data_IF_690072313505
#
_entry.id   IF_690072313505
#
_cell.length_a   1.000
_cell.length_b   1.000
_cell.length_c   1.000
_cell.angle_alpha   90.00
_cell.angle_beta   90.00
_cell.angle_gamma   90.00
#
_symmetry.space_group_name_H-M   'P 1'
#
loop_
_entity.id
_entity.type
_entity.pdbx_description
1 polymer ?
#
# COMPACT_ATOMS: atom_id res chain seq x y z
N UNK A 1 23.93 -8.70 2.37
CA UNK A 1 23.02 -9.33 3.81
C UNK A 1 22.65 -7.93 4.35
N UNK A 2 23.67 -7.53 5.05
CA UNK A 2 23.42 -6.61 6.24
C UNK A 2 22.63 -5.43 5.83
N UNK A 3 23.31 -4.87 4.83
CA UNK A 3 22.12 -3.43 4.03
C UNK A 3 20.62 -3.76 3.63
N UNK A 4 20.76 -5.04 3.26
CA UNK A 4 19.40 -5.31 3.17
C UNK A 4 18.31 -5.96 4.28
N UNK A 5 18.72 -6.42 5.38
CA UNK A 5 18.12 -5.82 6.31
C UNK A 5 18.14 -4.27 7.08
N UNK A 6 19.09 -3.50 7.17
CA UNK A 6 18.80 -2.19 7.67
C UNK A 6 18.14 -1.45 6.76
N UNK A 7 18.08 -1.76 5.49
CA UNK A 7 16.91 -0.54 4.71
C UNK A 7 15.57 -1.07 4.87
N UNK A 8 15.46 -2.46 4.61
CA UNK A 8 13.72 -2.78 4.81
C UNK A 8 13.30 -3.06 6.10
N UNK A 9 14.00 -3.73 7.07
CA UNK A 9 13.68 -3.25 8.70
C UNK A 9 13.80 -1.76 9.15
N UNK A 10 14.00 -0.78 9.09
CA UNK A 10 14.46 0.82 9.19
C UNK A 10 15.09 1.30 9.95
N UNK A 11 16.09 0.16 10.89
CA UNK A 11 16.71 -0.17 11.71
C UNK A 11 17.67 0.98 12.15
N UNK A 12 18.22 1.85 11.51
CA UNK A 12 19.11 3.17 11.62
C UNK A 12 18.04 3.95 11.83
N UNK A 13 17.06 4.47 11.09
CA UNK A 13 15.77 5.33 11.65
C UNK A 13 15.41 4.87 13.25
N UNK A 14 14.96 3.68 13.49
CA UNK A 14 14.59 3.67 14.75
C UNK A 14 15.64 4.08 15.65
N UNK A 15 16.90 3.43 15.32
CA UNK A 15 18.27 3.69 16.52
C UNK A 15 17.82 5.51 16.79
N UNK A 16 17.71 6.27 15.32
CA UNK A 16 18.61 7.53 15.87
C UNK A 16 16.83 8.07 15.78
N UNK A 17 15.46 7.52 16.04
CA UNK A 17 14.83 7.80 16.67
C UNK A 17 14.73 7.53 18.39
N UNK A 18 14.73 6.26 18.56
CA UNK A 18 15.37 6.10 20.37
C UNK A 18 16.52 7.53 20.88
N UNK A 19 17.75 7.50 20.08
CA UNK A 19 18.68 8.50 20.55
C UNK A 19 18.54 10.03 20.46
N UNK A 20 17.26 10.09 19.85
CA UNK A 20 16.96 11.81 19.79
C UNK A 20 15.34 11.57 19.69
N UNK A 21 14.44 11.42 20.36
CA UNK A 21 12.95 11.64 20.30
C UNK A 21 12.69 12.58 20.30
N UNK A 22 13.04 14.15 20.37
CA UNK A 22 12.84 15.52 20.21
C UNK A 22 12.82 15.49 18.93
N UNK A 23 13.70 14.77 18.28
CA UNK A 23 14.11 15.49 16.72
C UNK A 23 13.40 13.98 16.09
N UNK A 24 13.08 13.13 15.79
CA UNK A 24 12.29 12.25 15.36
C UNK A 24 11.50 12.47 14.56
N UNK A 25 10.51 13.05 15.01
CA UNK A 25 8.91 13.27 14.07
C UNK A 25 9.73 14.60 12.65
N UNK A 26 10.35 15.68 13.33
CA UNK A 26 10.81 16.65 12.32
C UNK A 26 11.82 15.76 10.98
N UNK A 27 12.45 15.06 11.55
CA UNK A 27 13.36 14.01 10.82
C UNK A 27 12.97 12.75 9.84
N UNK A 28 11.57 13.14 10.22
CA UNK A 28 10.99 11.85 9.38
C UNK A 28 11.23 10.13 9.82
N UNK A 29 12.13 10.30 11.25
CA UNK A 29 12.68 8.99 11.70
C UNK A 29 11.44 8.22 12.40
N UNK A 30 10.31 8.64 12.27
CA UNK A 30 9.03 7.79 13.22
C UNK A 30 7.92 7.40 12.06
N UNK A 31 8.12 7.50 10.69
CA UNK A 31 6.68 6.99 10.03
C UNK A 31 6.68 5.50 9.93
N UNK A 32 6.37 4.69 10.84
CA UNK A 32 6.41 3.46 10.68
C UNK A 32 4.97 3.45 11.45
N UNK A 33 3.56 2.43 10.45
CA UNK A 33 2.87 2.08 11.07
C UNK A 33 3.16 1.04 12.00
N UNK A 34 3.22 1.22 13.28
CA UNK A 34 3.48 0.42 14.45
C UNK A 34 1.94 -0.54 14.53
N UNK A 35 2.19 -2.04 13.57
CA UNK A 35 1.49 -2.68 14.43
C UNK A 35 2.25 -3.43 15.58
N UNK A 36 1.47 -2.58 16.48
CA UNK A 36 1.67 -2.44 18.48
C UNK A 36 3.40 -3.44 18.88
N UNK A 37 4.15 -3.09 18.97
CA UNK A 37 4.67 -3.68 19.79
C UNK A 37 4.83 -3.18 21.00
N UNK A 38 4.68 -3.94 22.49
CA UNK A 38 4.69 -3.33 23.82
C UNK A 38 5.69 -2.89 23.71
N UNK A 39 5.49 -1.55 24.27
CA UNK A 39 6.93 -0.63 24.68
C UNK A 39 7.20 -0.55 26.10
N UNK A 40 8.21 -2.05 25.98
CA UNK A 40 8.20 -1.45 27.88
C UNK A 40 9.53 -0.47 28.13
N UNK A 41 9.04 -0.32 28.84
CA UNK A 41 9.85 1.35 29.69
C UNK A 41 10.91 0.88 30.38
N UNK A 42 11.49 0.21 30.07
CA UNK A 42 13.11 -0.07 30.71
C UNK A 42 13.78 0.38 30.35
N UNK A 43 15.12 1.10 31.49
CA UNK A 43 16.25 1.72 30.66
C UNK A 43 17.15 0.72 29.74
N UNK A 44 17.27 1.57 28.42
CA UNK A 44 17.85 1.12 26.96
C UNK A 44 19.01 1.02 27.06
N UNK A 45 19.56 -0.25 27.69
CA UNK A 45 20.90 -0.80 27.16
C UNK A 45 20.60 -0.41 25.76
N UNK A 46 21.54 -1.08 25.30
CA UNK A 46 22.06 -1.30 23.66
C UNK A 46 21.52 -2.61 22.97
N UNK A 47 20.54 -3.03 23.53
CA UNK A 47 20.10 -4.36 23.22
C UNK A 47 19.23 -4.09 21.80
N UNK A 48 19.61 -4.80 20.66
CA UNK A 48 18.84 -5.16 19.23
C UNK A 48 17.25 -5.12 19.83
N UNK A 49 16.38 -4.38 19.48
CA UNK A 49 15.13 -3.94 19.98
C UNK A 49 14.02 -5.19 18.93
N UNK A 50 15.28 -5.19 17.76
CA UNK A 50 14.13 -5.67 16.60
C UNK A 50 14.96 -6.99 15.77
N UNK A 51 14.17 -8.17 15.27
CA UNK A 51 14.58 -9.16 14.69
C UNK A 51 15.85 -9.03 13.61
N UNK A 52 15.77 -7.71 12.68
CA UNK A 52 16.64 -7.55 11.83
C UNK A 52 17.73 -6.75 12.43
N UNK A 53 16.64 -5.93 13.30
CA UNK A 53 18.61 -5.39 14.38
C UNK A 53 19.64 -6.45 15.22
N UNK A 54 18.91 -7.82 15.28
CA UNK A 54 19.60 -8.72 16.09
C UNK A 54 20.67 -9.21 15.38
N UNK A 55 19.83 -9.56 13.72
CA UNK A 55 20.83 -10.30 12.65
C UNK A 55 21.63 -9.28 12.49
N UNK A 56 21.32 -7.98 11.95
CA UNK A 56 22.69 -7.22 12.02
C UNK A 56 23.51 -7.55 12.89
N UNK A 57 23.32 -7.16 14.60
CA UNK A 57 23.94 -7.37 15.65
C UNK A 57 25.09 -8.87 15.10
N UNK A 58 24.22 -9.63 15.04
CA UNK A 58 25.17 -11.19 14.79
C UNK A 58 25.90 -10.91 13.52
N UNK A 59 25.91 -10.38 12.71
CA UNK A 59 26.47 -10.12 11.49
C UNK A 59 27.90 -9.53 11.82
N UNK A 60 27.32 -8.66 12.52
CA UNK A 60 28.38 -7.89 12.72
C UNK A 60 29.54 -7.97 13.70
N UNK A 61 29.05 -8.98 14.61
CA UNK A 61 29.95 -10.14 15.35
C UNK A 61 30.66 -11.13 14.68
N UNK A 62 30.59 -11.28 13.37
CA UNK A 62 31.34 -12.27 12.26
C UNK A 62 30.34 -13.43 12.26
N UNK A 63 29.00 -13.80 12.76
CA UNK A 63 28.23 -14.98 12.67
C UNK A 63 27.94 -14.88 11.37
N UNK A 64 27.53 -15.83 10.85
CA UNK A 64 26.92 -16.03 9.72
C UNK A 64 25.63 -17.14 9.75
N UNK A 65 24.69 -17.46 8.73
CA UNK A 65 23.73 -18.27 8.93
C UNK A 65 24.11 -19.16 9.19
N UNK A 66 25.15 -19.70 8.17
CA UNK A 66 25.99 -21.21 8.35
C UNK A 66 26.37 -22.12 9.97
N UNK A 67 27.08 -21.11 10.39
CA UNK A 67 27.70 -21.02 11.68
C UNK A 67 27.04 -20.73 13.07
N UNK A 68 26.01 -20.40 12.66
CA UNK A 68 24.85 -19.41 14.01
C UNK A 68 23.45 -20.09 13.60
N UNK A 69 22.95 -20.83 14.56
CA UNK A 69 21.17 -21.65 13.81
C UNK A 69 20.41 -20.40 14.62
N UNK A 70 20.48 -19.53 15.98
CA UNK A 70 20.31 -18.63 16.19
C UNK A 70 19.90 -17.22 14.56
N UNK A 71 20.89 -17.39 14.47
CA UNK A 71 21.00 -16.20 13.10
C UNK A 71 20.32 -16.59 11.81
N UNK A 72 20.07 -18.28 11.67
CA UNK A 72 19.42 -18.84 10.54
C UNK A 72 17.71 -18.71 10.65
N UNK A 73 17.57 -19.20 12.09
CA UNK A 73 16.17 -19.09 12.33
C UNK A 73 15.24 -17.65 12.33
N UNK A 74 15.95 -16.38 13.23
CA UNK A 74 15.67 -14.86 12.82
C UNK A 74 15.45 -14.18 11.76
N UNK A 75 16.00 -15.11 10.67
CA UNK A 75 16.33 -14.54 9.29
C UNK A 75 15.10 -15.50 8.13
N UNK A 76 14.72 -16.43 8.75
CA UNK A 76 13.94 -17.29 8.18
C UNK A 76 12.29 -16.51 8.42
N UNK A 77 12.54 -16.24 9.87
CA UNK A 77 11.12 -15.32 10.49
C UNK A 77 11.09 -14.23 9.38
N UNK A 78 12.05 -13.27 9.56
CA UNK A 78 11.70 -12.27 9.21
C UNK A 78 11.61 -12.05 7.22
N UNK A 79 12.00 -13.79 6.50
CA UNK A 79 12.02 -14.00 5.41
C UNK A 79 10.51 -14.15 5.26
N UNK A 80 9.83 -15.25 6.21
CA UNK A 80 8.14 -15.40 5.64
C UNK A 80 7.31 -14.40 6.17
N UNK A 81 7.78 -13.26 7.47
CA UNK A 81 7.25 -12.30 7.42
C UNK A 81 6.67 -11.00 5.92
N UNK A 82 8.00 -10.93 5.26
CA UNK A 82 7.98 -10.50 4.12
C UNK A 82 7.52 -10.86 2.92
N UNK A 83 7.63 -12.15 2.81
CA UNK A 83 6.89 -12.76 1.59
C UNK A 83 5.06 -12.90 2.07
N UNK A 84 4.98 -13.25 3.13
CA UNK A 84 3.58 -12.97 3.74
C UNK A 84 2.87 -11.42 3.34
N UNK A 85 3.61 -10.34 3.94
CA UNK A 85 3.60 -9.48 3.38
C UNK A 85 3.24 -9.38 2.39
N UNK A 86 3.91 -9.22 1.58
CA UNK A 86 3.91 -8.65 0.17
C UNK A 86 2.76 -9.78 -0.70
N UNK A 87 2.56 -11.40 -0.57
CA UNK A 87 1.67 -12.03 -0.55
C UNK A 87 0.02 -11.32 -0.36
N UNK A 88 0.17 -11.16 0.62
CA UNK A 88 -0.99 -10.38 1.29
C UNK A 88 -1.48 -9.08 0.71
N UNK A 89 -0.67 -7.59 -0.12
CA UNK A 89 -0.49 -6.39 -0.47
C UNK A 89 -0.60 -6.75 -2.52
N UNK A 90 -0.60 -8.10 -2.78
CA UNK A 90 -0.55 -8.00 -3.95
C UNK A 90 -1.97 -7.36 -4.71
N UNK A 91 -1.28 -6.71 -5.24
CA UNK A 91 -1.60 -5.29 -6.47
C UNK A 91 -1.26 -5.93 -7.81
N UNK A 92 -2.90 -6.29 -8.17
CA UNK A 92 -2.77 -6.83 -9.67
C UNK A 92 -2.95 -5.67 -10.89
N UNK A 93 -1.73 -5.43 -11.44
CA UNK A 93 -2.10 -4.20 -11.94
C UNK A 93 -3.08 -4.47 -13.09
N UNK A 94 -4.04 -3.59 -13.35
CA UNK A 94 -4.95 -3.14 -14.27
C UNK A 94 -5.05 -2.31 -14.98
N UNK A 95 -3.95 -2.34 -16.60
CA UNK A 95 -3.86 -1.56 -17.18
C UNK A 95 -4.78 -0.28 -17.74
N UNK A 96 -5.75 -0.85 -17.62
CA UNK A 96 -7.73 -0.08 -18.20
C UNK A 96 -8.34 0.30 -16.81
N UNK A 97 -8.01 0.74 -15.79
CA UNK A 97 -8.70 1.21 -14.61
C UNK A 97 -8.10 2.07 -13.95
N UNK A 98 -9.31 3.17 -13.70
CA UNK A 98 -9.04 3.75 -12.79
C UNK A 98 -9.83 4.22 -11.44
N UNK A 99 -9.47 4.80 -10.16
CA UNK A 99 -10.10 5.42 -9.19
C UNK A 99 -10.13 6.78 -9.10
N UNK A 100 -11.29 7.03 -9.47
CA UNK A 100 -11.83 8.20 -9.41
C UNK A 100 -12.80 8.73 -8.51
N UNK A 101 -13.33 9.70 -7.97
CA UNK A 101 -14.62 10.13 -7.20
C UNK A 101 -15.89 10.45 -8.19
N UNK A 102 -16.62 9.43 -7.42
CA UNK A 102 -18.09 10.01 -8.24
C UNK A 102 -18.43 11.07 -7.45
N UNK A 103 -18.21 12.17 -8.15
CA UNK A 103 -17.61 13.28 -8.21
C UNK A 103 -16.82 14.23 -7.22
N UNK A 104 -15.81 14.82 -8.18
CA UNK A 104 -14.20 15.22 -7.58
C UNK A 104 -13.10 14.56 -8.12
N UNK A 105 -12.21 14.23 -9.23
CA UNK A 105 -10.70 14.25 -9.51
C UNK A 105 -10.44 12.79 -9.63
N UNK A 106 -9.87 12.97 -10.25
CA UNK A 106 -8.70 11.18 -11.01
C UNK A 106 -8.37 11.51 -11.95
N UNK A 107 -7.24 11.31 -12.16
CA UNK A 107 -6.26 12.03 -14.10
C UNK A 107 -6.07 11.36 -15.24
N UNK A 108 -6.39 11.85 -16.33
CA UNK A 108 -6.21 12.01 -17.75
C UNK A 108 -4.94 11.02 -18.20
N UNK A 109 -5.29 10.29 -19.33
CA UNK A 109 -5.05 8.99 -20.19
C UNK A 109 -4.96 7.81 -20.12
N UNK A 110 -6.52 7.56 -20.93
CA UNK A 110 -7.05 6.31 -20.94
C UNK A 110 -6.44 5.23 -22.37
N UNK A 111 -5.11 4.52 -22.34
CA UNK A 111 -5.24 4.00 -23.63
C UNK A 111 -6.09 3.52 -24.07
N UNK A 112 -6.13 3.59 -25.69
CA UNK A 112 -6.99 2.78 -26.31
C UNK A 112 -6.18 1.87 -27.05
N UNK A 113 -6.97 0.83 -27.64
CA UNK A 113 -6.51 -0.71 -28.25
C UNK A 113 -5.63 -0.14 -29.32
N UNK A 114 -5.33 1.50 -30.02
CA UNK A 114 -4.86 1.56 -31.31
C UNK A 114 -3.49 2.72 -30.63
N UNK A 115 -3.08 2.30 -29.21
CA UNK A 115 -2.21 3.22 -28.44
C UNK A 115 -2.28 5.20 -28.41
N UNK A 116 -3.52 5.43 -29.08
CA UNK A 116 -4.06 7.06 -28.36
C UNK A 116 -4.64 6.92 -26.96
N UNK A 117 -4.29 8.22 -26.62
CA UNK A 117 -4.50 8.60 -25.12
C UNK A 117 -6.05 9.59 -24.94
N UNK A 118 -6.91 8.71 -24.73
CA UNK A 118 -8.43 9.39 -24.13
C UNK A 118 -9.00 10.08 -23.13
N UNK A 119 -9.44 11.03 -22.97
CA UNK A 119 -9.92 11.34 -21.89
C UNK A 119 -11.55 10.97 -21.58
N UNK A 120 -12.06 10.40 -22.44
CA UNK A 120 -13.16 9.77 -22.79
C UNK A 120 -13.49 8.22 -22.79
N UNK A 121 -13.80 7.76 -21.66
CA UNK A 121 -14.26 6.30 -21.62
C UNK A 121 -15.65 5.79 -22.27
N UNK A 122 -15.65 5.23 -23.55
CA UNK A 122 -16.86 5.04 -23.90
C UNK A 122 -17.01 3.31 -24.42
N UNK A 123 -18.30 2.49 -23.83
CA UNK A 123 -18.63 1.09 -23.92
C UNK A 123 -18.37 0.58 -22.88
N UNK A 124 -18.47 -0.95 -22.71
CA UNK A 124 -18.96 -1.36 -21.57
C UNK A 124 -17.84 -1.54 -20.23
N UNK A 125 -18.33 -1.13 -19.06
CA UNK A 125 -16.92 -1.22 -17.75
C UNK A 125 -17.56 -1.61 -16.71
N UNK A 126 -16.75 -1.89 -15.57
CA UNK A 126 -17.11 -2.44 -14.96
C UNK A 126 -16.94 -1.11 -13.52
N UNK A 127 -17.78 -1.00 -12.59
CA UNK A 127 -17.59 -0.35 -11.39
C UNK A 127 -17.83 -0.81 -10.41
N UNK A 128 -17.07 0.23 -9.38
CA UNK A 128 -17.36 -0.94 -8.00
C UNK A 128 -16.81 0.39 -6.76
N UNK A 129 -17.32 0.02 -5.75
CA UNK A 129 -16.58 0.93 -4.35
C UNK A 129 -15.66 0.21 -3.57
N UNK A 130 -14.75 0.32 -2.84
CA UNK A 130 -14.05 -0.07 -2.09
C UNK A 130 -14.65 0.42 -0.92
N UNK A 131 -14.79 -0.65 0.07
CA UNK A 131 -14.73 -2.27 -0.06
C UNK A 131 -15.79 -2.94 -0.68
N UNK A 132 -15.97 -3.40 -1.86
CA UNK A 132 -16.33 -4.13 -2.40
C UNK A 132 -16.84 -5.73 -1.14
N UNK A 133 -18.04 -6.24 -1.02
CA UNK A 133 -18.29 -7.01 -0.39
C UNK A 133 -19.27 -7.91 -0.03
N UNK A 134 -19.95 -7.35 -1.42
CA UNK A 134 -21.01 -8.37 -2.24
C UNK A 134 -20.50 -8.47 -3.65
N UNK A 135 -20.92 -9.73 -3.83
CA UNK A 135 -21.02 -9.52 -5.93
C UNK A 135 -21.91 -8.38 -6.63
N UNK A 136 -22.59 -7.88 -6.07
CA UNK A 136 -23.38 -6.52 -5.98
C UNK A 136 -23.00 -5.53 -6.12
N UNK A 137 -21.67 -5.51 -5.55
CA UNK A 137 -21.16 -4.15 -5.57
C UNK A 137 -19.95 -3.90 -6.82
N UNK A 138 -19.94 -4.91 -7.56
CA UNK A 138 -18.98 -4.71 -8.91
C UNK A 138 -20.27 -4.62 -10.07
N UNK A 139 -20.57 -4.28 -10.88
CA UNK A 139 -21.23 -4.05 -11.74
C UNK A 139 -20.94 -3.64 -13.44
N UNK A 140 -21.36 -3.88 -14.16
CA UNK A 140 -21.12 -3.90 -15.86
C UNK A 140 -22.22 -3.00 -16.08
N UNK A 141 -21.67 -1.96 -16.56
CA UNK A 141 -22.38 -0.36 -16.90
C UNK A 141 -21.83 0.11 -18.13
N UNK A 142 -22.67 1.08 -18.96
CA UNK A 142 -22.36 1.21 -20.41
C UNK A 142 -21.76 2.92 -19.97
N UNK A 143 -20.81 3.40 -20.25
CA UNK A 143 -19.90 4.31 -20.53
C UNK A 143 -20.48 5.21 -21.99
N UNK A 144 -21.24 6.21 -21.61
CA UNK A 144 -21.54 7.31 -23.23
C UNK A 144 -21.07 8.61 -23.06
N UNK A 145 -20.59 9.00 -23.97
CA UNK A 145 -20.44 10.54 -23.37
C UNK A 145 -21.34 11.14 -24.07
N UNK A 146 -21.34 12.37 -23.47
CA UNK A 146 -22.15 13.37 -23.19
C UNK A 146 -21.58 14.65 -23.19
N UNK A 147 -21.44 15.50 -24.44
CA UNK A 147 -20.54 16.58 -24.94
C UNK A 147 -21.02 17.69 -23.64
N UNK A 148 -22.07 17.50 -23.54
CA UNK A 148 -22.71 18.88 -22.26
C UNK A 148 -21.95 18.62 -20.80
N UNK A 149 -21.38 17.41 -20.78
CA UNK A 149 -20.41 17.21 -19.58
C UNK A 149 -19.36 16.87 -19.46
N UNK A 150 -18.28 17.51 -20.53
CA UNK A 150 -17.48 17.46 -21.10
C UNK A 150 -16.52 18.85 -19.90
N UNK A 151 -16.96 19.62 -19.23
CA UNK A 151 -16.46 20.37 -18.83
C UNK A 151 -15.96 20.03 -16.99
N UNK A 152 -16.87 18.73 -16.99
CA UNK A 152 -16.70 18.25 -15.87
C UNK A 152 -15.54 16.75 -15.88
N UNK A 153 -14.03 17.46 -15.67
CA UNK A 153 -12.88 16.55 -16.07
C UNK A 153 -12.21 15.61 -14.44
N UNK A 154 -11.92 14.71 -14.96
CA UNK A 154 -11.35 13.77 -13.63
C UNK A 154 -12.62 13.24 -13.01
N UNK A 155 -14.01 13.36 -13.30
CA UNK A 155 -15.03 12.33 -12.61
C UNK A 155 -15.40 11.66 -13.07
N UNK A 156 -16.42 10.75 -12.53
CA UNK A 156 -17.04 9.57 -12.83
C UNK A 156 -18.42 9.88 -12.55
N UNK A 157 -18.97 10.80 -13.88
CA UNK A 157 -20.87 10.95 -13.49
C UNK A 157 -21.53 9.74 -13.87
N UNK A 158 -22.65 9.81 -12.90
CA UNK A 158 -23.29 8.71 -12.93
C UNK A 158 -24.76 8.96 -12.87
N UNK A 159 -25.44 8.14 -13.85
CA UNK A 159 -26.79 9.31 -13.84
C UNK A 159 -28.08 8.73 -12.81
N UNK A 160 -28.72 10.33 -12.17
CA UNK A 160 -29.63 10.24 -11.26
C UNK A 160 -31.06 9.82 -11.75
N UNK A 161 -31.10 8.95 -13.13
CA UNK A 161 -32.17 8.55 -13.34
C UNK A 161 -32.43 6.89 -12.84
N UNK A 162 -33.22 6.40 -12.61
CA UNK A 162 -33.76 4.98 -12.38
C UNK A 162 -34.46 4.93 -10.99
N UNK A 163 -34.99 3.68 -10.79
CA UNK A 163 -35.76 3.56 -8.90
C UNK A 163 -34.54 3.45 -8.02
N UNK A 164 -33.78 3.68 -8.19
CA UNK A 164 -32.31 3.73 -6.86
C UNK A 164 -31.12 5.19 -7.95
N UNK A 165 -30.83 5.38 -6.68
CA UNK A 165 -29.32 6.19 -6.95
C UNK A 165 -28.29 5.21 -7.60
N UNK A 166 -27.54 5.93 -8.70
CA UNK A 166 -26.61 4.81 -9.08
C UNK A 166 -25.22 4.45 -8.34
N UNK A 167 -25.05 5.29 -7.24
CA UNK A 167 -24.13 5.10 -6.52
C UNK A 167 -24.58 3.83 -5.43
N UNK A 168 -25.78 3.76 -4.78
CA UNK A 168 -26.14 3.16 -4.37
C UNK A 168 -25.78 1.65 -4.96
N UNK A 169 -25.75 1.40 -5.57
CA UNK A 169 -25.61 -0.10 -6.31
C UNK A 169 -24.32 -0.59 -6.02
N UNK A 170 -23.01 0.21 -5.62
CA UNK A 170 -22.17 -0.10 -5.56
C UNK A 170 -21.71 0.07 -4.23
N UNK A 171 -22.17 -1.12 -3.43
CA UNK A 171 -22.08 -1.15 -1.57
C UNK A 171 -22.20 -0.45 -0.83
N UNK A 172 -24.08 -0.03 -1.33
CA UNK A 172 -25.00 0.89 -0.44
C UNK A 172 -25.43 2.36 -0.47
#
# INVERSE_FOLDING_TARGET
MWQNLQRRGGVIASRRARQQPGMARLKGWSERDTEENEVDDGEQDVVPSGLEETCMFLLDAGFTPKNCWVLRDKLKKIVQIYVSRETRAYRVEVPKSATGFIVLSSERNFELSDGTLTDVLVGDVLLARHPCKLPTDVRKWKAVDKPGLHSLVDVIVLSTKGKRRAADWLAG
#
